data_IF_117830572605
#
_entry.id   IF_117830572605
#
_cell.length_a   1.000
_cell.length_b   1.000
_cell.length_c   1.000
_cell.angle_alpha   90.00
_cell.angle_beta   90.00
_cell.angle_gamma   90.00
#
_symmetry.space_group_name_H-M   'P 1'
#
loop_
_entity.id
_entity.type
_entity.pdbx_description
1 polymer ?
#
# COMPACT_ATOMS: atom_id res chain seq x y z
N UNK A 1 28.71 -0.37 -27.26
CA UNK A 1 28.68 1.17 -26.98
C UNK A 1 27.89 1.05 -25.61
N UNK A 2 28.76 1.46 -24.63
CA UNK A 2 28.22 1.70 -23.37
C UNK A 2 26.83 2.69 -23.33
N UNK A 3 25.89 2.70 -22.83
CA UNK A 3 25.00 3.75 -22.37
C UNK A 3 25.16 4.15 -21.39
N UNK A 4 26.03 5.36 -21.17
CA UNK A 4 25.94 6.19 -19.90
C UNK A 4 24.98 6.97 -19.85
N UNK A 5 23.72 6.15 -18.85
CA UNK A 5 22.83 6.86 -18.65
C UNK A 5 22.69 8.14 -17.31
N UNK A 6 22.43 9.41 -17.81
CA UNK A 6 22.66 10.69 -16.62
C UNK A 6 22.08 10.51 -15.49
N UNK A 7 22.48 10.78 -14.33
CA UNK A 7 21.72 11.18 -13.09
C UNK A 7 20.59 11.85 -13.27
N UNK A 8 19.15 10.62 -12.81
CA UNK A 8 17.82 11.45 -12.94
C UNK A 8 16.90 10.39 -13.58
N UNK A 9 17.35 9.89 -14.05
CA UNK A 9 16.66 8.28 -14.75
C UNK A 9 16.06 7.90 -13.75
N UNK A 10 14.94 7.24 -13.71
CA UNK A 10 14.18 6.09 -12.70
C UNK A 10 15.07 4.56 -13.27
N UNK A 11 15.26 4.02 -12.22
CA UNK A 11 16.00 2.65 -12.50
C UNK A 11 15.23 2.27 -13.70
N UNK A 12 15.91 1.52 -14.73
CA UNK A 12 15.59 0.55 -16.06
C UNK A 12 15.72 -1.01 -15.04
N UNK A 13 14.60 -1.64 -14.89
CA UNK A 13 14.88 -3.19 -14.47
C UNK A 13 15.24 -3.87 -15.42
N UNK A 14 16.38 -4.58 -14.94
CA UNK A 14 16.85 -5.84 -16.08
C UNK A 14 16.51 -6.76 -15.43
N UNK A 15 16.03 -7.65 -16.06
CA UNK A 15 15.70 -8.92 -16.15
C UNK A 15 16.99 -10.12 -16.12
N UNK A 16 17.18 -10.31 -15.05
CA UNK A 16 18.42 -11.22 -15.14
C UNK A 16 18.31 -12.62 -15.27
N UNK A 17 18.44 -12.90 -16.68
CA UNK A 17 17.98 -14.85 -17.13
C UNK A 17 19.21 -15.28 -16.62
N UNK A 18 19.20 -16.38 -15.67
CA UNK A 18 20.37 -16.98 -15.44
C UNK A 18 20.76 -17.80 -16.25
N UNK A 19 20.39 -18.33 -17.33
CA UNK A 19 20.47 -19.37 -18.25
C UNK A 19 22.09 -19.10 -19.20
N UNK A 20 22.59 -20.02 -19.25
CA UNK A 20 24.31 -19.73 -19.48
C UNK A 20 24.30 -19.75 -20.80
N UNK A 21 23.88 -18.92 -21.70
CA UNK A 21 23.53 -18.92 -22.73
C UNK A 21 23.63 -16.95 -23.61
N UNK A 22 24.51 -16.67 -24.36
CA UNK A 22 24.68 -15.92 -25.00
C UNK A 22 23.13 -15.12 -25.70
N UNK A 23 22.82 -14.35 -24.78
CA UNK A 23 21.35 -13.79 -25.52
C UNK A 23 21.43 -12.22 -25.04
N UNK A 24 20.79 -11.73 -26.35
CA UNK A 24 20.83 -10.69 -26.45
C UNK A 24 19.94 -9.90 -25.70
N UNK A 25 20.26 -8.36 -25.05
CA UNK A 25 18.70 -7.78 -25.08
C UNK A 25 17.61 -7.21 -26.35
N UNK A 26 16.81 -8.03 -26.96
CA UNK A 26 15.70 -7.10 -27.62
C UNK A 26 15.20 -5.92 -26.86
N UNK A 27 14.79 -4.64 -26.89
CA UNK A 27 14.94 -3.79 -26.33
C UNK A 27 13.43 -3.26 -27.40
N UNK A 28 12.48 -3.00 -27.35
CA UNK A 28 11.39 -2.78 -28.57
C UNK A 28 10.59 -2.08 -27.83
N UNK A 29 10.44 -0.46 -27.89
CA UNK A 29 9.85 0.79 -28.03
C UNK A 29 10.20 0.99 -26.26
N UNK A 30 11.94 1.43 -26.02
CA UNK A 30 11.60 1.79 -24.72
C UNK A 30 10.92 3.40 -24.68
N UNK A 31 10.11 3.66 -23.95
CA UNK A 31 9.36 4.89 -23.79
C UNK A 31 10.14 5.43 -21.99
N UNK A 32 11.13 6.83 -22.05
CA UNK A 32 11.81 6.60 -21.32
C UNK A 32 10.72 7.93 -20.81
N UNK A 33 10.07 8.21 -19.80
CA UNK A 33 9.02 9.39 -19.40
C UNK A 33 9.69 9.88 -18.06
N UNK A 34 10.04 11.04 -17.92
CA UNK A 34 10.34 10.98 -16.27
C UNK A 34 8.93 11.34 -15.48
N UNK A 35 9.13 11.36 -14.41
CA UNK A 35 7.53 11.19 -13.59
C UNK A 35 7.08 12.35 -13.55
N UNK A 36 7.86 13.23 -13.10
CA UNK A 36 7.50 14.59 -13.30
C UNK A 36 6.59 15.32 -14.47
N UNK A 37 7.28 14.53 -15.43
CA UNK A 37 6.57 15.00 -16.62
C UNK A 37 5.88 13.79 -17.57
N UNK A 38 5.78 13.07 -17.05
CA UNK A 38 4.36 12.77 -17.09
C UNK A 38 3.06 13.67 -17.36
N UNK A 39 2.67 14.00 -18.14
CA UNK A 39 1.97 14.95 -18.57
C UNK A 39 0.42 14.65 -17.95
N UNK A 40 0.58 15.19 -16.39
CA UNK A 40 -0.91 15.07 -15.64
C UNK A 40 -1.57 15.28 -16.85
N UNK A 41 -2.60 15.22 -17.59
CA UNK A 41 -3.55 15.51 -18.25
C UNK A 41 -4.87 16.34 -17.14
N UNK A 42 -5.41 17.28 -17.31
CA UNK A 42 -6.04 17.70 -16.42
C UNK A 42 -7.27 17.14 -15.59
N UNK A 43 -7.50 15.72 -16.70
CA UNK A 43 -8.48 14.76 -15.91
C UNK A 43 -7.91 13.43 -15.28
N UNK A 44 -6.63 13.29 -15.32
CA UNK A 44 -6.04 12.56 -14.18
C UNK A 44 -6.16 12.82 -13.06
N UNK A 45 -6.71 11.37 -12.37
CA UNK A 45 -6.74 11.37 -10.62
C UNK A 45 -5.34 10.60 -10.27
N UNK A 46 -4.45 11.09 -9.61
CA UNK A 46 -3.33 10.02 -8.85
C UNK A 46 -3.00 10.26 -7.37
N UNK A 47 -3.63 8.65 -7.66
CA UNK A 47 -3.32 8.30 -6.39
C UNK A 47 -2.36 7.61 -5.74
N UNK A 48 -2.26 7.41 -4.65
CA UNK A 48 -0.91 7.43 -4.03
C UNK A 48 -1.11 6.60 -2.86
N UNK A 49 -0.35 5.44 -2.52
CA UNK A 49 -0.81 4.45 -1.25
C UNK A 49 1.30 3.87 -0.89
N UNK A 50 0.77 4.15 0.72
CA UNK A 50 2.62 3.91 1.19
C UNK A 50 2.03 3.17 2.32
N UNK A 51 2.80 2.49 2.90
CA UNK A 51 3.03 1.73 4.36
C UNK A 51 4.35 3.07 4.91
N UNK A 52 3.93 3.80 5.93
CA UNK A 52 5.20 4.68 6.12
C UNK A 52 5.49 4.55 7.40
N UNK A 53 5.33 3.41 8.14
CA UNK A 53 6.43 2.56 9.08
C UNK A 53 5.87 3.65 10.19
N UNK A 54 4.92 3.62 11.07
CA UNK A 54 5.20 3.90 12.28
C UNK A 54 5.14 5.55 12.44
N UNK A 55 3.85 6.10 11.36
CA UNK A 55 4.02 7.42 10.63
C UNK A 55 4.98 8.18 10.61
N UNK A 56 5.73 7.36 10.22
CA UNK A 56 7.08 7.93 9.29
C UNK A 56 8.08 8.61 10.48
N UNK A 57 8.09 7.62 11.56
CA UNK A 57 8.88 8.30 12.41
C UNK A 57 10.86 8.50 12.22
N UNK A 58 11.23 7.97 10.59
CA UNK A 58 12.46 7.99 10.43
C UNK A 58 12.35 10.03 10.00
N UNK A 59 11.39 10.30 9.89
CA UNK A 59 11.57 12.05 9.56
C UNK A 59 11.02 12.87 10.56
N UNK A 60 10.79 12.01 12.07
CA UNK A 60 10.25 12.91 13.14
C UNK A 60 11.13 13.87 13.72
N UNK A 61 12.25 13.89 13.43
CA UNK A 61 13.14 14.74 14.24
C UNK A 61 13.37 15.71 12.79
N UNK A 62 13.45 15.87 11.88
CA UNK A 62 13.32 16.43 10.86
C UNK A 62 11.71 17.77 10.66
N UNK A 63 10.95 17.29 11.24
CA UNK A 63 9.38 17.54 11.47
C UNK A 63 8.61 17.44 9.89
N UNK A 64 8.89 15.97 9.81
CA UNK A 64 8.33 15.32 8.22
C UNK A 64 8.53 16.38 7.44
N UNK A 65 9.61 17.21 7.35
CA UNK A 65 9.68 18.16 5.86
C UNK A 65 10.26 17.32 4.52
N UNK A 66 11.45 16.27 5.00
CA UNK A 66 11.36 15.71 3.72
C UNK A 66 10.16 14.65 3.12
N UNK A 67 9.58 13.78 4.31
CA UNK A 67 8.40 13.19 3.62
C UNK A 67 7.38 14.67 2.84
N UNK A 68 7.04 15.40 3.59
CA UNK A 68 6.52 16.48 2.83
C UNK A 68 6.67 17.38 1.57
N UNK A 69 8.68 17.29 1.39
CA UNK A 69 8.69 17.85 -0.19
C UNK A 69 8.12 16.54 -0.73
N UNK A 70 8.67 15.39 -0.51
CA UNK A 70 8.69 13.71 -1.40
C UNK A 70 6.87 13.91 -1.76
N UNK A 71 6.36 13.84 -0.52
CA UNK A 71 4.72 14.01 -1.28
C UNK A 71 4.10 15.02 -2.62
N UNK A 72 5.01 16.36 -2.11
CA UNK A 72 4.45 17.39 -3.23
C UNK A 72 5.51 17.27 -4.53
N UNK A 73 6.27 16.79 -4.74
CA UNK A 73 6.84 16.08 -5.68
C UNK A 73 6.26 15.25 -6.33
N UNK A 74 5.62 14.21 -6.50
CA UNK A 74 4.37 13.60 -6.73
C UNK A 74 3.18 13.96 -7.03
N UNK A 75 2.62 15.19 -6.19
CA UNK A 75 1.17 15.68 -6.41
C UNK A 75 0.31 15.46 -5.99
N UNK A 76 0.23 14.10 -5.60
CA UNK A 76 -1.26 13.12 -5.69
C UNK A 76 -2.55 13.98 -5.71
N UNK A 77 -3.91 13.22 -6.09
CA UNK A 77 -4.68 14.00 -5.47
C UNK A 77 -5.36 13.28 -4.10
N UNK A 78 -5.47 11.67 -4.02
CA UNK A 78 -5.42 11.16 -3.01
C UNK A 78 -4.12 10.13 -2.56
N UNK A 79 -4.12 10.28 -1.12
CA UNK A 79 -3.07 9.32 -0.40
C UNK A 79 -3.39 8.06 0.46
N UNK A 80 -3.51 7.11 0.83
CA UNK A 80 -3.45 6.33 1.95
C UNK A 80 -2.32 5.61 2.34
N UNK A 81 -2.34 6.04 3.96
CA UNK A 81 -0.93 5.83 4.47
C UNK A 81 -0.98 4.58 5.42
N UNK A 82 -1.21 3.53 5.37
CA UNK A 82 -0.53 2.71 6.89
C UNK A 82 0.40 2.79 7.76
N UNK A 83 0.43 2.33 9.12
CA UNK A 83 1.15 2.82 10.27
C UNK A 83 0.91 4.00 10.12
N UNK A 84 -0.11 4.81 9.89
CA UNK A 84 -0.17 6.37 10.17
C UNK A 84 0.19 6.99 11.55
N UNK A 85 0.03 6.22 12.96
CA UNK A 85 0.12 6.88 14.22
C UNK A 85 1.67 6.64 14.45
N UNK A 86 2.12 7.64 15.18
CA UNK A 86 3.50 7.45 15.39
C UNK A 86 3.72 6.87 17.47
N UNK A 87 4.05 5.54 17.20
CA UNK A 87 3.94 4.83 18.18
C UNK A 87 5.18 4.75 18.83
N UNK A 88 6.10 4.98 18.11
CA UNK A 88 7.42 5.28 18.76
C UNK A 88 8.34 6.86 18.83
N UNK A 89 8.94 6.85 19.51
CA UNK A 89 9.72 8.52 19.27
C UNK A 89 10.75 7.86 18.21
N UNK A 90 11.35 9.24 17.89
CA UNK A 90 11.93 9.44 16.92
C UNK A 90 13.18 8.10 16.66
N UNK A 91 13.44 7.95 15.69
CA UNK A 91 14.44 6.82 15.47
C UNK A 91 15.12 6.10 16.89
N UNK A 92 13.79 5.64 17.77
CA UNK A 92 13.98 4.40 18.74
C UNK A 92 12.97 3.59 18.51
N UNK A 93 13.27 2.44 19.89
CA UNK A 93 12.42 1.09 19.93
C UNK A 93 11.39 1.70 21.11
N UNK A 94 11.66 2.98 21.51
CA UNK A 94 10.88 3.56 22.90
C UNK A 94 9.50 3.84 22.19
N UNK A 95 8.78 3.43 23.27
CA UNK A 95 7.20 3.72 23.06
C UNK A 95 7.06 5.32 23.18
N UNK A 96 6.03 5.94 22.21
CA UNK A 96 5.69 7.17 23.09
C UNK A 96 4.57 6.81 23.83
N UNK A 97 4.67 8.19 24.83
CA UNK A 97 3.33 8.08 25.70
C UNK A 97 2.04 8.22 24.71
N UNK A 98 0.83 8.29 25.06
CA UNK A 98 -0.45 8.01 23.80
C UNK A 98 -0.65 9.68 23.40
N UNK A 99 -0.81 10.70 25.08
CA UNK A 99 -0.64 12.02 24.61
C UNK A 99 0.56 12.74 23.77
N UNK A 100 1.32 11.96 23.82
CA UNK A 100 2.66 12.36 22.64
C UNK A 100 2.44 12.13 21.26
N UNK A 101 1.76 11.42 20.81
CA UNK A 101 1.73 11.01 19.75
C UNK A 101 1.31 11.80 18.81
N UNK A 102 1.95 12.54 17.84
CA UNK A 102 0.97 13.48 16.64
C UNK A 102 0.14 12.68 15.59
N UNK A 103 0.43 11.33 15.14
CA UNK A 103 -0.44 10.86 13.97
C UNK A 103 -1.13 9.63 14.69
N UNK A 104 -2.35 9.81 14.33
CA UNK A 104 -2.95 10.22 13.49
C UNK A 104 -3.36 11.20 13.58
N UNK A 105 -3.98 11.97 14.61
CA UNK A 105 -4.49 13.11 15.18
C UNK A 105 -4.18 14.36 14.69
N UNK A 106 -2.62 14.35 14.38
CA UNK A 106 -1.85 15.48 13.74
C UNK A 106 -1.81 15.38 12.22
N UNK A 107 -3.08 14.80 11.14
CA UNK A 107 -2.84 14.55 9.77
C UNK A 107 -3.33 15.35 8.87
N UNK A 108 -4.24 16.52 9.60
CA UNK A 108 -4.94 17.50 9.38
C UNK A 108 -3.91 18.61 8.96
N UNK A 109 -3.02 18.95 9.89
CA UNK A 109 -2.04 19.76 9.70
C UNK A 109 -0.97 19.08 8.82
N UNK A 110 -0.55 18.04 8.86
CA UNK A 110 0.32 17.56 8.31
C UNK A 110 -0.12 17.37 6.98
N UNK A 111 -0.87 17.00 6.27
CA UNK A 111 -1.61 16.89 5.23
C UNK A 111 -2.02 18.53 4.56
N UNK A 112 -2.38 19.68 4.76
CA UNK A 112 -2.14 20.77 4.78
C UNK A 112 -1.04 21.15 4.18
N UNK A 113 -0.23 20.84 4.25
CA UNK A 113 1.70 20.93 4.64
C UNK A 113 1.81 20.59 2.93
N UNK A 114 1.20 19.36 2.31
CA UNK A 114 1.44 18.69 1.01
C UNK A 114 0.48 19.25 0.37
N UNK A 115 -1.13 20.27 0.16
CA UNK A 115 -1.69 20.44 -0.59
C UNK A 115 -3.03 19.77 -0.12
N UNK A 116 -3.37 18.72 0.64
CA UNK A 116 -4.43 18.11 1.04
C UNK A 116 -5.61 19.06 2.52
N UNK A 117 -6.73 19.32 1.63
CA UNK A 117 -7.33 19.85 2.51
C UNK A 117 -8.24 18.69 3.86
N UNK A 118 -8.29 17.87 2.72
CA UNK A 118 -9.39 16.58 3.98
C UNK A 118 -8.51 15.20 4.41
N UNK A 119 -8.62 14.83 5.49
CA UNK A 119 -8.48 13.99 5.96
C UNK A 119 -9.55 13.14 6.80
N UNK A 120 -9.22 11.54 6.99
CA UNK A 120 -9.89 11.20 7.64
C UNK A 120 -8.98 9.07 7.93
N UNK A 121 -9.44 9.43 9.25
CA UNK A 121 -8.44 7.88 9.64
C UNK A 121 -9.84 7.02 10.15
N UNK A 122 -9.26 5.58 9.02
CA UNK A 122 -9.77 4.48 8.81
C UNK A 122 -10.35 3.71 9.90
N UNK A 123 -10.65 2.05 9.92
CA UNK A 123 -11.15 1.62 11.02
C UNK A 123 -9.74 1.54 12.21
N UNK A 124 -9.41 1.90 13.32
CA UNK A 124 -8.47 2.14 14.30
C UNK A 124 -8.82 1.33 15.61
N UNK A 125 -8.09 0.52 15.78
CA UNK A 125 -8.69 -0.51 16.55
C UNK A 125 -7.13 -0.63 17.40
N UNK A 126 -6.14 -0.45 16.67
CA UNK A 126 -5.03 -0.77 17.50
C UNK A 126 -3.70 0.35 16.97
N UNK A 127 -2.67 0.06 17.15
CA UNK A 127 -1.62 1.15 17.09
C UNK A 127 -1.60 1.26 15.62
N UNK A 128 -1.97 0.48 14.47
CA UNK A 128 -1.60 0.77 13.09
C UNK A 128 -2.12 1.06 12.12
N UNK A 129 -3.45 2.07 12.39
CA UNK A 129 -3.79 3.07 12.19
C UNK A 129 -3.54 2.93 10.21
N UNK A 130 -4.82 3.15 9.23
CA UNK A 130 -4.85 3.61 7.97
C UNK A 130 -5.35 5.18 8.06
N UNK A 131 -4.82 5.96 7.62
CA UNK A 131 -4.97 7.27 7.28
C UNK A 131 -5.48 7.48 4.92
N UNK A 132 -6.34 8.18 5.07
CA UNK A 132 -6.22 8.84 4.17
C UNK A 132 -6.72 10.34 3.75
N UNK A 133 -5.80 10.85 3.05
CA UNK A 133 -5.72 12.15 2.78
C UNK A 133 -6.24 12.93 1.27
N UNK A 134 -6.91 13.90 1.02
CA UNK A 134 -7.02 14.14 -0.34
C UNK A 134 -7.17 15.68 -0.53
N UNK A 135 -7.13 16.21 -1.82
CA UNK A 135 -8.16 17.31 -2.44
C UNK A 135 -8.93 17.56 -2.05
N UNK A 136 -9.67 16.37 -2.31
CA UNK A 136 -11.19 16.12 -2.46
C UNK A 136 -11.92 15.86 -0.85
N UNK A 137 -13.15 16.10 -1.23
CA UNK A 137 -14.07 15.92 0.25
C UNK A 137 -14.22 14.37 0.60
N UNK A 138 -13.88 13.87 1.76
CA UNK A 138 -13.58 12.47 1.90
C UNK A 138 -14.74 12.41 2.66
N UNK A 139 -15.83 10.92 2.26
CA UNK A 139 -16.86 10.35 3.13
C UNK A 139 -16.57 9.18 3.57
N UNK A 140 -16.69 9.28 5.24
CA UNK A 140 -16.22 7.64 5.39
C UNK A 140 -17.62 6.97 5.65
N UNK A 141 -17.82 5.59 4.97
CA UNK A 141 -18.94 5.15 4.44
C UNK A 141 -19.16 4.05 5.69
N UNK A 142 -17.90 3.52 6.33
CA UNK A 142 -17.80 2.37 6.94
C UNK A 142 -16.31 2.36 7.61
N UNK A 143 -16.62 2.14 9.20
CA UNK A 143 -14.99 1.57 9.77
C UNK A 143 -15.48 0.31 10.08
N UNK A 144 -14.31 -0.62 10.42
CA UNK A 144 -14.37 -2.13 10.10
C UNK A 144 -13.37 -2.04 11.39
N UNK A 145 -13.61 -2.24 13.09
CA UNK A 145 -12.54 -2.81 13.81
C UNK A 145 -12.62 -4.03 14.50
N UNK A 146 -13.93 -4.49 14.42
CA UNK A 146 -14.40 -5.62 15.07
C UNK A 146 -15.08 -6.80 13.80
N UNK A 147 -14.98 -8.11 13.96
CA UNK A 147 -15.94 -8.78 13.08
C UNK A 147 -17.17 -9.50 13.92
N UNK A 148 -17.70 -9.88 13.10
CA UNK A 148 -19.13 -10.77 13.42
C UNK A 148 -18.80 -12.37 14.02
N UNK A 149 -17.37 -12.58 14.48
CA UNK A 149 -16.89 -13.30 15.27
C UNK A 149 -16.26 -13.11 16.62
N UNK A 150 -16.76 -13.28 17.57
CA UNK A 150 -16.44 -13.20 18.99
C UNK A 150 -14.70 -13.46 19.03
N UNK A 151 -14.10 -13.05 19.50
CA UNK A 151 -12.60 -12.63 19.43
C UNK A 151 -11.90 -12.77 18.28
N UNK A 152 -12.67 -12.31 17.10
CA UNK A 152 -11.63 -11.81 15.57
C UNK A 152 -11.95 -10.90 15.11
N UNK A 153 -11.59 -9.94 15.81
CA UNK A 153 -11.44 -8.60 15.32
C UNK A 153 -10.83 -8.17 13.48
N UNK A 154 -10.95 -7.53 13.41
CA UNK A 154 -9.89 -6.92 12.10
C UNK A 154 -8.52 -6.17 12.88
N UNK A 155 -7.69 -7.05 12.93
CA UNK A 155 -6.38 -6.56 13.87
C UNK A 155 -6.03 -5.12 13.79
N UNK A 156 -5.96 -4.58 12.41
CA UNK A 156 -5.33 -3.31 12.66
C UNK A 156 -6.56 -2.12 11.90
N UNK A 157 -7.74 -2.53 11.71
CA UNK A 157 -8.94 -2.60 11.16
C UNK A 157 -8.93 -1.98 9.82
N UNK A 158 -9.90 -1.37 9.14
CA UNK A 158 -10.00 -1.05 7.73
C UNK A 158 -11.53 -0.24 7.61
N UNK A 159 -11.70 0.49 6.48
CA UNK A 159 -12.78 1.26 6.26
C UNK A 159 -13.21 1.56 4.39
N UNK A 160 -14.15 2.20 4.49
CA UNK A 160 -14.90 2.32 3.19
C UNK A 160 -14.50 4.36 3.60
N UNK A 161 -13.41 4.61 2.78
CA UNK A 161 -14.04 6.00 2.63
C UNK A 161 -14.26 6.32 0.54
N UNK A 162 -15.10 7.35 0.49
CA UNK A 162 -15.70 8.19 -0.67
C UNK A 162 -15.22 8.88 -0.94
N UNK A 163 -14.85 9.54 -2.11
CA UNK A 163 -14.39 10.59 -2.88
C UNK A 163 -15.09 10.97 -4.10
N UNK A 164 -15.92 12.26 -4.28
CA UNK A 164 -15.77 12.33 -5.34
C UNK A 164 -15.42 13.39 -6.45
N UNK A 165 -14.89 12.70 -7.31
CA UNK A 165 -13.61 13.58 -8.52
C UNK A 165 -14.36 13.77 -9.72
N UNK A 166 -14.94 15.73 -10.33
CA UNK A 166 -15.31 15.87 -11.73
C UNK A 166 -16.76 14.66 -11.70
N UNK A 167 -17.75 14.94 -10.60
CA UNK A 167 -18.61 14.15 -10.68
C UNK A 167 -18.83 12.71 -10.43
N UNK A 168 -17.18 12.25 -10.41
CA UNK A 168 -17.11 10.08 -10.67
C UNK A 168 -17.32 10.11 -8.74
N UNK A 169 -18.21 9.14 -8.52
CA UNK A 169 -17.80 8.93 -7.15
C UNK A 169 -16.94 7.27 -7.33
N UNK A 170 -16.07 7.54 -5.76
CA UNK A 170 -15.18 6.41 -5.85
C UNK A 170 -15.43 5.40 -4.95
N UNK A 171 -15.19 4.73 -4.32
CA UNK A 171 -14.92 3.93 -2.74
C UNK A 171 -13.41 3.48 -3.01
N UNK A 172 -12.64 3.68 -1.69
CA UNK A 172 -11.55 3.31 -1.74
C UNK A 172 -11.55 2.32 0.05
N UNK A 173 -11.43 1.25 -0.28
CA UNK A 173 -11.06 0.26 0.82
C UNK A 173 -9.58 0.02 1.33
N UNK A 174 -9.30 1.02 2.60
CA UNK A 174 -8.15 1.33 3.08
C UNK A 174 -7.83 0.17 4.34
N UNK A 175 -6.73 -0.82 4.18
CA UNK A 175 -7.20 -1.96 5.37
C UNK A 175 -5.16 -2.32 5.70
N UNK A 176 -4.95 -2.88 6.44
CA UNK A 176 -3.98 -3.63 6.91
C UNK A 176 -3.95 -4.24 8.09
N UNK A 177 -3.72 -5.87 7.33
CA UNK A 177 -4.02 -7.42 8.09
C UNK A 177 -3.26 -7.41 8.83
N UNK A 178 -3.44 -8.83 9.63
CA UNK A 178 -2.63 -8.62 10.70
C UNK A 178 -0.72 -9.46 10.37
N UNK A 179 -0.01 -8.93 10.62
CA UNK A 179 1.63 -8.95 10.50
C UNK A 179 2.83 -10.04 11.05
N UNK A 180 1.97 -10.81 11.81
CA UNK A 180 2.36 -12.13 12.44
C UNK A 180 2.28 -13.10 12.01
N UNK A 181 3.49 -14.41 12.04
CA UNK A 181 3.34 -15.82 11.65
C UNK A 181 2.39 -16.38 12.55
N UNK A 182 1.99 -16.05 13.50
CA UNK A 182 1.24 -16.50 14.38
C UNK A 182 -0.22 -16.27 14.43
N UNK A 183 -1.58 -16.78 15.14
CA UNK A 183 -2.61 -16.08 15.14
C UNK A 183 -2.68 -15.14 16.22
N UNK A 184 -3.85 -14.05 16.09
CA UNK A 184 -4.12 -13.21 16.61
C UNK A 184 -4.54 -13.61 17.77
N UNK A 185 -3.88 -12.60 19.30
CA UNK A 185 -4.00 -13.05 20.34
C UNK A 185 -3.51 -14.06 21.16
N UNK A 186 -2.72 -14.88 20.64
CA UNK A 186 -1.93 -15.93 20.94
C UNK A 186 -0.78 -15.46 21.55
N UNK A 187 -0.78 -15.79 23.25
CA UNK A 187 0.16 -15.75 23.97
C UNK A 187 1.36 -16.10 23.82
N UNK A 188 2.70 -15.56 24.10
CA UNK A 188 3.88 -15.57 23.64
C UNK A 188 4.84 -16.96 24.01
N UNK A 189 4.01 -18.50 24.78
CA UNK A 189 4.40 -19.07 24.94
C UNK A 189 4.04 -20.02 24.02
N UNK A 190 2.90 -19.83 23.10
CA UNK A 190 2.50 -20.83 22.25
C UNK A 190 2.47 -20.18 20.61
N UNK A 191 3.12 -18.75 20.62
CA UNK A 191 2.90 -18.27 18.77
C UNK A 191 3.70 -19.25 18.24
N UNK A 192 5.15 -19.91 18.95
CA UNK A 192 6.20 -20.49 17.66
C UNK A 192 5.43 -22.07 17.25
N UNK A 193 4.33 -22.56 17.75
CA UNK A 193 3.63 -23.66 17.37
C UNK A 193 2.53 -22.85 16.61
N UNK A 194 1.48 -21.95 16.96
CA UNK A 194 1.11 -21.66 16.43
C UNK A 194 1.76 -21.10 15.08
N UNK A 195 2.99 -20.24 14.74
CA UNK A 195 3.33 -20.24 13.39
C UNK A 195 3.80 -21.17 12.57
N UNK A 196 4.60 -22.59 12.97
CA UNK A 196 4.23 -23.86 12.34
C UNK A 196 2.92 -24.24 11.47
N UNK A 197 1.92 -23.97 12.88
CA UNK A 197 0.55 -24.01 12.39
C UNK A 197 0.33 -22.62 11.00
N UNK A 198 1.02 -22.01 11.04
CA UNK A 198 0.40 -20.89 9.67
C UNK A 198 -1.01 -20.02 10.06
N UNK A 199 -0.99 -20.13 11.42
CA UNK A 199 -2.61 -19.32 11.73
C UNK A 199 -2.36 -18.07 11.60
N UNK A 200 -1.13 -17.22 11.04
CA UNK A 200 -1.13 -15.80 11.06
C UNK A 200 -1.61 -15.82 9.69
N UNK A 201 -1.50 -16.93 8.82
CA UNK A 201 -2.05 -16.79 7.43
C UNK A 201 -3.25 -17.24 7.39
N UNK A 202 -4.12 -17.79 7.94
CA UNK A 202 -5.48 -18.22 7.86
C UNK A 202 -5.81 -17.01 8.55
N UNK A 203 -5.00 -16.21 9.50
CA UNK A 203 -6.08 -15.08 10.59
C UNK A 203 -6.16 -14.17 9.79
N UNK A 204 -4.96 -13.84 8.57
CA UNK A 204 -5.34 -13.18 7.46
C UNK A 204 -6.49 -13.17 6.39
N UNK A 205 -6.35 -14.61 6.11
CA UNK A 205 -7.36 -14.84 5.43
C UNK A 205 -8.90 -14.79 5.73
N UNK A 206 -8.94 -14.58 7.34
CA UNK A 206 -10.56 -14.62 7.95
C UNK A 206 -10.64 -13.66 7.66
N UNK A 207 -9.45 -12.22 7.67
CA UNK A 207 -9.40 -10.79 7.98
C UNK A 207 -10.21 -10.40 6.51
N UNK A 208 -9.25 -10.78 5.27
CA UNK A 208 -9.94 -10.46 3.82
C UNK A 208 -11.22 -10.63 3.41
N UNK A 209 -11.74 -11.81 3.81
CA UNK A 209 -13.12 -12.37 3.81
C UNK A 209 -14.34 -11.57 4.27
N UNK A 210 -13.57 -10.82 5.24
CA UNK A 210 -14.50 -10.23 6.15
C UNK A 210 -14.66 -8.72 5.79
N UNK A 211 -13.48 -8.17 5.11
CA UNK A 211 -13.35 -7.08 4.80
C UNK A 211 -14.00 -7.04 3.51
N UNK A 212 -13.74 -7.92 2.64
CA UNK A 212 -14.49 -7.81 1.24
C UNK A 212 -15.95 -8.36 1.33
N UNK A 213 -16.56 -9.13 2.41
CA UNK A 213 -18.16 -9.00 2.32
C UNK A 213 -18.62 -7.82 3.04
N UNK A 214 -17.60 -7.17 4.05
CA UNK A 214 -18.45 -5.42 4.15
C UNK A 214 -18.24 -4.65 3.37
N UNK A 215 -17.25 -4.67 2.05
CA UNK A 215 -17.10 -3.67 1.58
C UNK A 215 -17.50 -3.99 0.11
N UNK A 216 -16.63 -4.36 -1.21
CA UNK A 216 -16.79 -4.53 -2.45
C UNK A 216 -17.88 -6.25 -2.76
N UNK A 217 -18.25 -6.59 -1.99
CA UNK A 217 -19.39 -7.66 -2.06
C UNK A 217 -20.48 -6.95 -0.78
N UNK A 218 -20.26 -6.04 -0.65
CA UNK A 218 -21.89 -5.66 0.15
C UNK A 218 -22.63 -4.99 -0.85
N UNK A 219 -23.85 -6.03 -1.13
CA UNK A 219 -24.70 -5.21 -1.73
C UNK A 219 -25.61 -4.22 -1.28
N UNK A 220 -24.93 -3.03 0.02
CA UNK A 220 -25.66 -1.86 0.43
C UNK A 220 -24.75 -0.47 -0.47
N UNK A 221 -23.37 -1.02 -1.25
CA UNK A 221 -22.63 -0.51 -1.98
C UNK A 221 -22.81 -0.70 -3.77
N UNK A 222 -23.52 -1.50 -3.53
CA UNK A 222 -23.79 -2.18 -5.47
C UNK A 222 -23.81 -1.29 -6.31
N UNK A 223 -24.39 0.27 -6.03
CA UNK A 223 -24.48 1.30 -7.06
C UNK A 223 -23.23 1.89 -7.67
N UNK A 224 -22.07 1.41 -6.67
CA UNK A 224 -20.40 2.39 -7.19
C UNK A 224 -20.20 0.98 -7.89
N UNK A 225 -19.78 1.67 -9.32
CA UNK A 225 -18.74 0.50 -9.85
C UNK A 225 -17.15 1.15 -9.76
N UNK A 226 -17.09 1.99 -9.23
CA UNK A 226 -15.42 2.27 -8.83
C UNK A 226 -15.20 2.31 -7.43
N UNK A 227 -14.05 1.53 -7.71
CA UNK A 227 -13.60 0.67 -6.45
C UNK A 227 -12.20 1.14 -6.86
N UNK A 228 -11.29 1.50 -5.61
CA UNK A 228 -9.51 1.14 -5.36
C UNK A 228 -9.90 0.35 -3.78
N UNK A 229 -9.23 -0.59 -3.59
CA UNK A 229 -8.75 -1.19 -2.25
C UNK A 229 -7.15 -1.70 -2.33
N UNK A 230 -6.48 -0.88 -1.40
CA UNK A 230 -5.07 -0.93 -0.94
C UNK A 230 -4.58 -0.99 0.55
N UNK A 231 -3.82 -1.16 0.45
CA UNK A 231 -2.99 -2.06 2.02
C UNK A 231 -2.17 -2.66 2.17
N UNK A 232 -1.68 -2.79 3.70
CA UNK A 232 -0.61 -3.82 3.78
C UNK A 232 -1.20 -5.00 4.03
N UNK A 233 -1.53 -5.80 2.85
CA UNK A 233 -1.86 -7.01 3.35
C UNK A 233 -1.27 -8.22 3.97
N UNK A 234 0.16 -8.23 4.43
CA UNK A 234 1.04 -8.86 4.99
C UNK A 234 1.05 -10.25 4.48
N UNK A 235 0.66 -10.24 2.98
CA UNK A 235 0.27 -11.52 2.39
C UNK A 235 1.17 -11.64 0.82
N UNK A 236 0.96 -12.85 0.13
CA UNK A 236 1.52 -12.72 -0.88
C UNK A 236 0.79 -13.36 -1.82
N UNK A 237 0.75 -12.72 -3.26
CA UNK A 237 -0.11 -13.33 -4.49
C UNK A 237 0.05 -14.58 -4.96
N UNK A 238 -0.73 -15.19 -5.79
CA UNK A 238 -0.65 -16.09 -6.56
C UNK A 238 -0.10 -15.88 -8.06
N UNK A 239 -0.85 -13.82 -8.41
CA UNK A 239 -0.34 -12.99 -10.03
C UNK A 239 1.33 -13.48 -9.40
N UNK A 240 2.44 -13.27 -8.66
CA UNK A 240 3.79 -13.66 -8.52
C UNK A 240 3.69 -15.23 -8.60
N UNK A 241 3.29 -16.01 -8.29
CA UNK A 241 3.77 -17.14 -7.51
C UNK A 241 5.02 -17.77 -8.73
N UNK A 242 4.61 -18.05 -9.87
CA UNK A 242 6.01 -17.82 -10.83
C UNK A 242 7.10 -17.19 -10.31
N UNK A 243 7.44 -16.20 -9.12
CA UNK A 243 8.56 -15.79 -8.99
C UNK A 243 9.01 -16.42 -7.47
N UNK A 244 7.43 -16.86 -7.08
CA UNK A 244 7.72 -17.05 -5.10
C UNK A 244 8.19 -18.76 -5.69
N UNK A 245 7.46 -19.55 -6.62
CA UNK A 245 7.50 -21.21 -6.38
C UNK A 245 7.10 -21.51 -4.99
N UNK A 246 5.85 -21.15 -4.72
CA UNK A 246 5.23 -22.10 -4.02
C UNK A 246 4.22 -22.70 -4.10
N UNK A 247 3.75 -24.45 -3.63
CA UNK A 247 2.79 -24.70 -3.66
C UNK A 247 1.39 -24.09 -4.42
N UNK A 248 0.57 -24.16 -4.90
CA UNK A 248 -0.61 -23.80 -5.16
C UNK A 248 -1.61 -23.48 -3.83
N UNK A 249 -1.77 -24.06 -2.96
CA UNK A 249 -2.23 -24.29 -1.74
C UNK A 249 -1.49 -23.96 -0.89
N UNK A 250 -0.61 -23.39 -0.90
CA UNK A 250 0.31 -22.85 0.00
C UNK A 250 -0.78 -21.51 1.04
N UNK A 251 -0.28 -21.01 2.36
CA UNK A 251 -0.90 -20.41 3.05
C UNK A 251 -0.75 -19.17 2.84
N UNK A 252 0.53 -18.66 2.16
CA UNK A 252 0.90 -17.50 2.08
C UNK A 252 0.02 -16.82 1.11
N UNK A 253 -0.58 -17.59 -0.22
CA UNK A 253 -1.35 -17.01 -1.09
C UNK A 253 -3.00 -17.24 -0.77
N UNK A 254 -3.37 -17.58 0.31
CA UNK A 254 -4.75 -17.46 0.67
C UNK A 254 -5.29 -15.78 0.92
N UNK A 255 -5.19 -15.24 0.79
CA UNK A 255 -5.66 -13.43 1.10
C UNK A 255 -5.48 -13.29 -0.37
N UNK A 256 -4.92 -13.11 -0.98
CA UNK A 256 -5.08 -12.78 -2.55
C UNK A 256 -5.73 -13.60 -3.13
N UNK A 257 -5.51 -15.34 -2.74
CA UNK A 257 -6.64 -15.81 -3.44
C UNK A 257 -8.15 -15.59 -3.59
N UNK A 258 -8.23 -15.16 -2.70
CA UNK A 258 -9.52 -14.85 -2.06
C UNK A 258 -10.35 -13.50 -3.06
N UNK A 259 -9.36 -12.62 -2.57
CA UNK A 259 -9.61 -11.56 -3.56
C UNK A 259 -9.86 -11.88 -5.17
N UNK A 260 -8.73 -12.44 -5.41
CA UNK A 260 -8.74 -12.97 -7.24
C UNK A 260 -10.24 -14.15 -7.72
N UNK A 261 -10.13 -14.73 -6.94
CA UNK A 261 -11.78 -15.53 -6.61
C UNK A 261 -12.93 -14.81 -6.78
N UNK A 262 -13.33 -14.15 -5.49
CA UNK A 262 -14.29 -14.11 -5.02
C UNK A 262 -15.01 -12.40 -5.51
N UNK A 263 -13.68 -11.85 -5.96
CA UNK A 263 -14.24 -10.32 -6.31
C UNK A 263 -13.90 -10.20 -8.00
N UNK A 264 -13.82 -8.97 -8.06
CA UNK A 264 -13.60 -8.32 -9.55
C UNK A 264 -12.73 -7.70 -9.49
N UNK A 265 -12.31 -7.44 -8.39
CA UNK A 265 -10.91 -6.76 -8.14
C UNK A 265 -9.10 -7.09 -8.85
N UNK A 266 -8.80 -6.11 -9.92
CA UNK A 266 -7.32 -6.64 -10.27
C UNK A 266 -6.01 -6.08 -9.32
N UNK A 267 -5.55 -6.40 -9.32
CA UNK A 267 -4.03 -6.55 -9.01
C UNK A 267 -3.06 -5.21 -10.05
N UNK A 268 -3.19 -4.04 -9.67
CA UNK A 268 -2.41 -2.76 -10.83
C UNK A 268 -1.12 -3.21 -11.21
N UNK A 269 -0.70 -3.55 -10.22
CA UNK A 269 1.07 -3.90 -10.33
C UNK A 269 0.98 -4.83 -11.25
N UNK A 270 0.78 -6.27 -10.78
CA UNK A 270 0.51 -7.68 -11.45
C UNK A 270 0.28 -7.47 -12.67
N UNK A 271 -0.84 -6.94 -13.12
CA UNK A 271 -1.64 -6.81 -14.58
C UNK A 271 -1.37 -6.31 -15.74
N UNK A 272 -0.56 -4.67 -15.12
CA UNK A 272 0.14 -4.24 -15.88
C UNK A 272 1.70 -4.50 -16.13
N UNK A 273 2.10 -5.40 -15.77
CA UNK A 273 3.36 -5.62 -15.78
C UNK A 273 3.84 -7.26 -15.68
N UNK A 274 3.09 -8.00 -16.48
CA UNK A 274 2.68 -9.55 -15.85
C UNK A 274 4.31 -10.11 -16.32
N UNK A 275 4.83 -11.03 -15.54
CA UNK A 275 5.87 -11.78 -15.43
C UNK A 275 7.25 -10.87 -14.72
N UNK A 276 7.02 -9.57 -14.11
CA UNK A 276 7.54 -8.39 -13.72
C UNK A 276 7.48 -8.98 -12.02
N UNK A 277 8.58 -8.86 -11.57
CA UNK A 277 8.17 -8.98 -9.93
C UNK A 277 9.02 -7.69 -9.15
N UNK A 278 8.18 -6.65 -8.89
CA UNK A 278 8.60 -5.66 -7.96
C UNK A 278 8.38 -5.65 -6.58
N UNK A 279 9.35 -5.82 -5.72
CA UNK A 279 9.14 -5.80 -4.23
C UNK A 279 8.47 -4.39 -4.30
N UNK A 280 7.82 -4.76 -2.86
CA UNK A 280 7.22 -3.48 -1.89
C UNK A 280 7.84 -3.26 -0.94
N UNK A 281 8.70 -4.39 -0.53
CA UNK A 281 9.51 -4.23 0.77
C UNK A 281 11.41 -4.51 0.98
N UNK A 282 11.65 -4.52 1.72
CA UNK A 282 12.81 -4.61 2.33
C UNK A 282 12.91 -6.60 2.07
N UNK A 283 14.28 -7.02 1.89
CA UNK A 283 13.42 -8.87 1.62
C UNK A 283 12.70 -9.26 0.65
N UNK A 284 12.56 -8.97 -0.19
CA UNK A 284 12.15 -9.33 -1.87
C UNK A 284 10.56 -9.82 -1.48
N UNK A 285 10.06 -9.26 -0.65
CA UNK A 285 8.60 -9.43 -0.62
C UNK A 285 7.49 -8.38 -1.49
N UNK A 286 6.41 -8.75 -1.94
CA UNK A 286 5.25 -7.72 -2.36
C UNK A 286 4.50 -7.92 -1.80
N UNK A 287 3.98 -7.44 -0.48
CA UNK A 287 3.37 -7.34 0.56
C UNK A 287 1.74 -6.11 0.87
N UNK A 288 2.53 -5.34 -0.37
CA UNK A 288 1.45 -3.45 -0.56
C UNK A 288 1.12 -4.00 -1.56
N UNK A 289 -0.63 -3.87 -1.68
CA UNK A 289 -1.11 -3.46 -3.13
C UNK A 289 -1.82 -2.66 -3.47
N UNK A 290 -2.50 -2.56 -4.74
CA UNK A 290 -3.07 -1.62 -4.74
C UNK A 290 -4.31 -2.44 -6.67
N UNK A 291 -5.43 -2.58 -5.87
CA UNK A 291 -6.73 -3.34 -6.58
C UNK A 291 -7.56 -2.42 -6.89
N UNK A 292 -7.72 -2.38 -8.09
CA UNK A 292 -8.80 -1.56 -8.98
C UNK A 292 -10.03 -2.88 -8.91
N UNK A 293 -11.09 -1.94 -9.31
CA UNK A 293 -12.75 -2.36 -10.12
C UNK A 293 -12.02 -2.44 -11.71
N UNK A 294 -12.97 -3.50 -12.60
CA UNK A 294 -12.73 -3.22 -13.78
C UNK A 294 -12.75 -1.97 -14.47
N UNK A 295 -13.83 -0.78 -13.87
CA UNK A 295 -14.12 0.62 -13.96
C UNK A 295 -13.06 0.96 -14.37
N UNK A 296 -12.35 0.73 -12.70
CA UNK A 296 -11.54 2.00 -12.71
C UNK A 296 -9.94 1.27 -13.29
N UNK A 297 -9.57 0.00 -13.40
CA UNK A 297 -8.78 -0.83 -13.95
C UNK A 297 -8.38 -0.01 -15.63
N UNK A 298 -9.82 0.63 -15.88
CA UNK A 298 -9.38 0.56 -17.45
C UNK A 298 -9.19 1.55 -17.84
N UNK A 299 -9.17 2.80 -16.38
CA UNK A 299 -9.15 4.02 -16.77
C UNK A 299 -7.71 4.34 -16.20
N UNK A 300 -6.52 3.24 -16.09
CA UNK A 300 -5.10 3.04 -15.87
C UNK A 300 -4.41 3.83 -16.85
N UNK A 301 -4.10 4.98 -16.51
CA UNK A 301 -3.06 5.47 -17.60
C UNK A 301 -1.55 5.09 -17.12
N UNK A 302 -1.10 5.28 -15.88
CA UNK A 302 0.12 4.58 -15.00
C UNK A 302 -0.23 3.87 -13.96
N UNK A 303 0.66 3.35 -13.45
CA UNK A 303 0.91 2.23 -12.57
C UNK A 303 2.20 2.02 -11.66
N UNK A 304 2.90 2.09 -10.99
CA UNK A 304 4.19 1.64 -10.23
C UNK A 304 4.32 1.70 -9.38
N UNK A 305 5.12 0.74 -8.34
CA UNK A 305 6.06 0.50 -7.19
C UNK A 305 7.35 1.76 -7.62
N UNK A 306 6.86 2.88 -6.40
CA UNK A 306 7.78 4.19 -6.52
C UNK A 306 9.15 3.84 -6.18
N UNK A 307 10.30 4.22 -6.49
CA UNK A 307 11.62 3.58 -6.60
C UNK A 307 12.77 4.89 -5.57
N UNK A 308 12.02 5.67 -5.67
CA UNK A 308 12.38 6.92 -5.50
C UNK A 308 12.75 7.04 -4.06
N UNK A 309 13.30 7.79 -3.18
CA UNK A 309 13.85 8.01 -1.74
C UNK A 309 14.52 9.39 -1.57
N UNK A 310 14.57 9.42 -0.13
CA UNK A 310 15.25 10.38 -0.21
C UNK A 310 16.06 9.93 1.52
N UNK A 311 17.32 10.31 1.63
CA UNK A 311 18.20 9.82 2.92
C UNK A 311 17.91 10.77 3.73
N UNK A 312 17.60 9.96 4.77
CA UNK A 312 17.28 10.75 6.31
C UNK A 312 18.34 11.13 6.91
N UNK A 313 18.64 12.54 7.74
CA UNK A 313 20.04 12.82 8.23
C UNK A 313 20.48 11.92 9.47
N UNK A 314 19.17 11.32 10.03
CA UNK A 314 19.82 10.14 11.11
C UNK A 314 18.90 8.42 10.57
N UNK A 315 19.49 7.39 10.60
CA UNK A 315 19.38 6.18 10.03
C UNK A 315 18.65 5.50 11.30
N UNK A 316 17.62 5.25 11.87
CA UNK A 316 17.24 4.54 12.93
C UNK A 316 17.98 3.06 12.45
N UNK A 317 18.32 2.12 13.04
CA UNK A 317 18.96 0.93 12.90
C UNK A 317 17.60 0.14 13.02
N UNK A 318 16.55 0.54 13.39
CA UNK A 318 15.46 -0.40 12.85
C UNK A 318 14.35 0.05 11.27
N UNK A 319 14.81 1.42 10.80
CA UNK A 319 14.62 1.34 9.09
C UNK A 319 15.67 0.56 8.16
N UNK A 320 14.85 0.05 7.10
CA UNK A 320 15.55 -0.69 6.28
C UNK A 320 16.84 0.03 5.83
N UNK A 321 17.83 -0.10 5.28
CA UNK A 321 18.56 0.18 4.42
C UNK A 321 18.27 0.25 3.33
N UNK A 322 17.45 -0.86 2.97
CA UNK A 322 16.67 -0.73 1.60
C UNK A 322 15.98 0.14 1.03
N UNK A 323 14.87 0.58 1.50
CA UNK A 323 14.48 2.11 1.62
C UNK A 323 14.46 2.91 2.52
N UNK A 324 15.01 3.94 2.83
CA UNK A 324 15.33 4.39 4.39
C UNK A 324 14.25 5.31 4.87
N UNK A 325 13.29 5.86 3.84
CA UNK A 325 12.16 6.63 4.78
C UNK A 325 11.06 5.52 5.61
N UNK A 326 10.81 4.67 4.75
CA UNK A 326 10.58 3.31 5.00
C UNK A 326 10.74 1.95 4.76
N UNK A 327 10.94 0.87 5.72
CA UNK A 327 10.99 -0.56 4.98
C UNK A 327 9.62 -0.78 3.77
N UNK A 328 8.57 -0.03 3.54
CA UNK A 328 7.73 -0.22 2.18
C UNK A 328 8.32 0.32 1.57
N UNK A 329 8.12 0.63 0.65
CA UNK A 329 7.87 0.94 -1.00
C UNK A 329 6.06 1.76 -1.40
N UNK A 330 6.28 2.89 -1.68
CA UNK A 330 5.08 3.22 -2.56
C UNK A 330 4.23 2.94 -3.49
N UNK A 331 2.95 2.64 -3.48
CA UNK A 331 2.23 2.25 -4.89
C UNK A 331 2.04 3.66 -5.30
N UNK A 332 1.95 3.93 -6.41
CA UNK A 332 1.46 5.20 -7.54
C UNK A 332 0.57 4.81 -8.33
N UNK A 333 -0.48 5.45 -8.79
CA UNK A 333 -1.06 5.37 -9.80
C UNK A 333 -2.03 6.41 -10.51
N UNK A 334 -2.06 6.70 -11.92
CA UNK A 334 -2.87 7.94 -12.35
C UNK A 334 -4.16 6.85 -13.19
N UNK A 335 -5.48 7.66 -13.37
CA UNK A 335 -6.38 7.40 -13.62
C UNK A 335 -6.87 8.36 -14.54
N UNK A 336 -7.14 8.20 -15.85
CA UNK A 336 -8.13 9.06 -16.51
C UNK A 336 -9.74 8.97 -16.62
N UNK A 337 -10.02 10.53 -15.63
CA UNK A 337 -11.80 10.17 -15.11
C UNK A 337 -12.37 11.18 -16.27
N UNK A 338 -11.87 10.84 -18.05
CA UNK A 338 -12.63 11.88 -18.66
C UNK A 338 -14.13 10.80 -18.83
N UNK A 339 -14.90 11.79 -18.75
CA UNK A 339 -16.38 11.41 -19.24
C UNK A 339 -16.57 10.20 -20.54
#
# INVERSE_FOLDING_TARGET
RDLRMSRGLGDVYKRQDVSSGVHGFYVDNIEVRALGEMGRGSDNLRVLYWNIQNGMWSDQANNYNNFVAWVKKYDPDICVWCESATIYKDNTNSAQASSARFLPDGWAALAARYGHAYTAVGGWRDNYPQTITSKYPIETLLKITDSDQAGKPVSHGAAIQRVTVKGRTINIVTLHTWPQAYGFGVGSADQAASAANKEGDKYREFEIKYICAQTVNNPAYASCQDWLMMGDFNSRSRADNWYYGYPENDTRLLVHNHILDHTDLKDIIAERYPGSFISSTYGNARIDYMYASPSMYARIVNALTVMDKWTTATQSPYVSNFYDPSDHRPILADFELKQ
#
